data_IF_744714872501
#
_entry.id   IF_744714872501
#
_cell.length_a   1.000
_cell.length_b   1.000
_cell.length_c   1.000
_cell.angle_alpha   90.00
_cell.angle_beta   90.00
_cell.angle_gamma   90.00
#
_symmetry.space_group_name_H-M   'P 1'
#
loop_
_entity.id
_entity.type
_entity.pdbx_description
1 polymer ?
#
# COMPACT_ATOMS: atom_id res chain seq x y z
N UNK A 1 -9.82 13.72 34.13
CA UNK A 1 -9.12 13.85 32.91
C UNK A 1 -8.88 12.56 32.31
N UNK A 2 -9.59 12.36 30.78
CA UNK A 2 -9.44 10.81 30.58
C UNK A 2 -8.37 10.72 29.66
N UNK A 3 -7.56 10.12 30.11
CA UNK A 3 -6.02 9.79 28.97
C UNK A 3 -6.47 9.11 27.94
N UNK A 4 -5.77 9.69 26.61
CA UNK A 4 -5.93 8.73 25.16
C UNK A 4 -5.99 7.47 25.44
N UNK A 5 -5.96 6.80 26.03
CA UNK A 5 -5.58 5.01 26.34
C UNK A 5 -7.36 4.57 26.55
N UNK A 6 -8.06 5.81 27.29
CA UNK A 6 -9.25 5.13 28.02
C UNK A 6 -10.05 5.74 27.41
N UNK A 7 -10.14 6.54 26.10
CA UNK A 7 -10.87 7.00 24.92
C UNK A 7 -10.30 5.64 24.08
N UNK A 8 -9.72 4.78 23.96
CA UNK A 8 -9.55 3.84 22.77
C UNK A 8 -9.88 2.48 23.72
N UNK A 9 -9.95 2.56 24.83
CA UNK A 9 -10.45 1.16 25.46
C UNK A 9 -11.70 0.66 24.81
N UNK A 10 -12.75 2.72 25.60
CA UNK A 10 -14.31 2.81 25.26
C UNK A 10 -14.51 2.30 23.49
N UNK A 11 -13.68 2.90 23.21
CA UNK A 11 -13.99 2.76 21.63
C UNK A 11 -13.70 0.95 21.02
N UNK A 12 -12.85 0.68 21.58
CA UNK A 12 -12.62 -0.81 21.32
C UNK A 12 -13.66 -1.68 21.60
N UNK A 13 -13.84 -1.87 23.13
CA UNK A 13 -15.27 -2.24 23.90
C UNK A 13 -16.30 -2.26 22.95
N UNK A 14 -16.80 -1.06 22.57
CA UNK A 14 -18.31 -0.58 21.62
C UNK A 14 -17.94 -0.94 20.40
N UNK A 15 -17.13 -0.90 19.70
CA UNK A 15 -16.75 -0.72 18.02
C UNK A 15 -15.96 -2.23 17.55
N UNK A 16 -14.96 -3.05 18.53
CA UNK A 16 -14.25 -4.07 17.90
C UNK A 16 -15.14 -5.21 17.30
N UNK A 17 -16.22 -5.63 17.87
CA UNK A 17 -17.21 -6.52 17.27
C UNK A 17 -17.51 -6.46 16.04
N UNK A 18 -18.10 -5.02 15.74
CA UNK A 18 -18.92 -4.42 14.56
C UNK A 18 -17.86 -4.10 13.21
N UNK A 19 -16.81 -3.75 13.57
CA UNK A 19 -15.35 -3.58 12.58
C UNK A 19 -14.72 -4.63 12.22
N UNK A 20 -14.87 -6.19 13.16
CA UNK A 20 -14.65 -7.50 12.74
C UNK A 20 -15.24 -7.65 11.73
N UNK A 21 -16.66 -7.89 12.07
CA UNK A 21 -17.59 -8.33 11.42
C UNK A 21 -17.71 -7.60 9.74
N UNK A 22 -17.55 -6.15 10.00
CA UNK A 22 -17.33 -5.74 8.27
C UNK A 22 -16.01 -5.88 7.97
N UNK A 23 -15.28 -6.50 8.52
CA UNK A 23 -13.82 -6.76 8.03
C UNK A 23 -13.75 -8.37 6.88
N UNK A 24 -14.67 -8.96 7.83
CA UNK A 24 -15.35 -10.24 7.41
C UNK A 24 -15.84 -10.49 6.37
N UNK A 25 -16.65 -9.61 6.43
CA UNK A 25 -17.13 -9.99 4.86
C UNK A 25 -16.27 -8.72 3.52
N UNK A 26 -15.75 -8.06 4.26
CA UNK A 26 -14.98 -7.59 2.70
C UNK A 26 -13.70 -8.36 2.72
N UNK A 27 -13.22 -8.71 3.34
CA UNK A 27 -11.50 -10.03 3.10
C UNK A 27 -12.26 -11.25 2.71
N UNK A 28 -13.22 -12.11 3.44
CA UNK A 28 -13.65 -13.48 3.03
C UNK A 28 -13.15 -14.18 3.96
N UNK A 29 -11.87 -13.40 4.61
CA UNK A 29 -10.99 -14.55 5.82
C UNK A 29 -11.25 -13.79 7.34
N UNK A 30 -11.39 -14.48 8.17
CA UNK A 30 -11.69 -14.38 9.82
C UNK A 30 -10.33 -13.79 10.51
N UNK A 31 -9.16 -14.67 9.97
CA UNK A 31 -7.55 -14.36 10.51
C UNK A 31 -7.74 -12.67 9.95
N UNK A 32 -7.27 -12.39 8.46
CA UNK A 32 -7.06 -11.39 7.94
C UNK A 32 -8.36 -9.98 8.55
N UNK A 33 -9.05 -10.67 8.89
CA UNK A 33 -10.05 -9.62 9.77
C UNK A 33 -9.85 -9.47 10.87
N UNK A 34 -9.71 -10.53 11.40
CA UNK A 34 -9.38 -10.06 13.24
C UNK A 34 -7.71 -9.09 13.24
N UNK A 35 -6.59 -9.43 12.57
CA UNK A 35 -5.81 -8.76 12.23
C UNK A 35 -5.80 -7.27 11.59
N UNK A 36 -6.22 -7.15 10.99
CA UNK A 36 -6.94 -6.05 10.42
C UNK A 36 -7.85 -4.81 11.60
N UNK A 37 -8.72 -5.45 11.99
CA UNK A 37 -9.52 -4.81 13.38
C UNK A 37 -8.49 -4.45 14.27
N UNK A 38 -7.07 -5.21 14.80
CA UNK A 38 -6.18 -4.99 15.48
C UNK A 38 -5.39 -4.24 15.23
N UNK A 39 -5.11 -4.01 13.98
CA UNK A 39 -4.07 -3.48 13.14
C UNK A 39 -4.96 -1.31 13.17
N UNK A 40 -6.09 -1.36 13.07
CA UNK A 40 -6.73 -0.40 13.07
C UNK A 40 -6.75 0.35 14.44
N UNK A 41 -6.47 -0.63 15.46
CA UNK A 41 -6.95 0.15 16.95
C UNK A 41 -5.40 -0.02 17.62
N UNK A 42 -4.53 -0.33 17.14
CA UNK A 42 -2.73 0.13 17.07
C UNK A 42 -2.79 1.26 16.63
N UNK A 43 -3.36 1.19 15.29
CA UNK A 43 -2.85 2.55 14.54
C UNK A 43 -3.91 3.92 15.10
N UNK A 44 -4.59 3.58 16.16
CA UNK A 44 -5.43 4.24 17.18
C UNK A 44 -4.72 5.02 18.55
N UNK A 45 -4.27 3.42 18.62
CA UNK A 45 -3.59 3.99 20.21
C UNK A 45 -2.18 4.59 19.68
N UNK A 46 -1.35 4.89 18.64
CA UNK A 46 -0.31 5.18 18.71
C UNK A 46 -0.62 7.15 18.12
N UNK A 47 -1.99 7.48 18.11
CA UNK A 47 -2.16 8.55 17.94
C UNK A 47 -2.22 9.18 19.02
N UNK A 48 -1.01 10.62 18.92
CA UNK A 48 -1.26 11.49 20.44
C UNK A 48 -2.13 12.23 20.47
N UNK A 49 -3.26 12.69 19.46
CA UNK A 49 -4.26 13.53 19.49
C UNK A 49 -5.42 13.21 20.66
N UNK A 50 -6.37 13.70 21.19
CA UNK A 50 -7.47 13.61 21.83
C UNK A 50 -8.74 13.27 20.50
N UNK A 51 -9.37 11.94 21.02
CA UNK A 51 -9.80 11.32 20.22
C UNK A 51 -11.65 11.73 20.56
N UNK A 52 -12.22 12.84 20.09
CA UNK A 52 -13.61 13.29 20.54
C UNK A 52 -14.01 13.25 19.04
N UNK A 53 -14.27 11.75 18.64
CA UNK A 53 -15.32 11.33 17.43
C UNK A 53 -16.94 11.65 17.91
N UNK A 54 -17.02 12.51 17.26
CA UNK A 54 -18.78 12.92 16.86
C UNK A 54 -19.57 11.13 16.36
N UNK A 55 -18.67 10.63 14.91
CA UNK A 55 -19.16 9.74 14.41
C UNK A 55 -17.97 8.60 14.52
N UNK A 56 -17.35 7.96 15.55
CA UNK A 56 -16.51 6.65 15.53
C UNK A 56 -16.65 5.55 14.24
N UNK A 57 -17.70 4.96 13.95
CA UNK A 57 -17.78 3.69 13.52
C UNK A 57 -17.09 4.70 12.36
N UNK A 58 -17.84 5.45 11.46
CA UNK A 58 -17.24 6.35 10.29
C UNK A 58 -15.75 6.55 10.49
N UNK A 59 -14.86 7.19 10.94
CA UNK A 59 -13.52 7.61 11.40
C UNK A 59 -12.40 6.01 11.58
N UNK A 60 -13.68 5.00 12.32
CA UNK A 60 -12.94 3.75 12.04
C UNK A 60 -13.05 2.93 11.03
N UNK A 61 -13.44 3.20 10.03
CA UNK A 61 -14.08 2.69 8.36
C UNK A 61 -13.02 3.34 8.25
N UNK A 62 -12.45 4.73 7.95
CA UNK A 62 -11.74 5.06 7.49
C UNK A 62 -10.30 4.54 7.07
N UNK A 63 -9.87 4.23 8.39
CA UNK A 63 -8.55 3.89 8.81
C UNK A 63 -8.58 2.00 8.07
N UNK A 64 -9.68 1.71 8.43
CA UNK A 64 -9.86 0.21 8.09
C UNK A 64 -9.64 -0.08 6.76
N UNK A 65 -10.35 0.52 5.77
CA UNK A 65 -10.58 0.99 4.44
C UNK A 65 -8.88 1.54 3.82
N UNK A 66 -8.20 1.91 4.39
CA UNK A 66 -6.91 2.27 3.76
C UNK A 66 -5.97 0.57 4.58
N UNK A 67 -6.04 0.32 5.70
CA UNK A 67 -5.78 -0.83 5.75
C UNK A 67 -6.02 -2.32 4.80
N UNK A 68 -7.59 -2.11 4.67
CA UNK A 68 -8.18 -2.91 3.39
C UNK A 68 -7.27 -3.13 2.26
N UNK A 69 -7.20 -1.40 1.81
CA UNK A 69 -6.18 -1.33 0.43
C UNK A 69 -4.77 -2.15 0.30
N UNK A 70 -3.86 -1.55 1.57
CA UNK A 70 -2.88 -2.29 1.91
C UNK A 70 -3.00 -3.86 1.66
N UNK A 71 -3.78 -4.42 2.28
CA UNK A 71 -3.79 -5.65 2.09
C UNK A 71 -4.12 -6.40 0.87
N UNK A 72 -4.99 -5.80 0.02
CA UNK A 72 -5.44 -6.41 -1.22
C UNK A 72 -4.17 -6.11 -2.46
N UNK A 73 -3.31 -4.61 -1.93
CA UNK A 73 -2.24 -4.31 -2.85
C UNK A 73 -0.99 -5.33 -2.73
N UNK A 74 -1.16 -5.57 -1.30
CA UNK A 74 0.26 -6.59 -0.92
C UNK A 74 -0.15 -8.01 -1.57
N UNK A 75 -1.42 -8.54 -1.37
CA UNK A 75 -1.54 -9.68 -1.86
C UNK A 75 -1.68 -10.17 -3.49
N UNK A 76 -1.85 -8.68 -4.38
CA UNK A 76 -1.92 -8.77 -5.61
C UNK A 76 -0.36 -8.54 -6.20
N UNK A 77 0.43 -8.53 -5.35
CA UNK A 77 2.58 -8.47 -5.92
C UNK A 77 2.58 -9.61 -5.37
N UNK A 78 2.59 -10.11 -4.23
CA UNK A 78 2.46 -11.77 -3.44
C UNK A 78 2.02 -12.93 -4.78
N UNK A 79 1.10 -12.33 -5.17
CA UNK A 79 0.72 -13.37 -6.36
C UNK A 79 1.26 -12.71 -7.69
N UNK A 80 1.08 -11.90 -8.09
CA UNK A 80 2.16 -11.69 -9.15
C UNK A 80 3.68 -12.07 -9.03
N UNK A 81 4.63 -11.97 -8.00
CA UNK A 81 5.44 -12.62 -7.72
C UNK A 81 5.59 -14.26 -8.07
N UNK A 82 4.79 -14.66 -7.35
CA UNK A 82 4.47 -16.17 -6.79
C UNK A 82 4.20 -16.80 -8.57
N UNK A 83 3.63 -16.10 -9.24
CA UNK A 83 2.88 -16.36 -10.92
C UNK A 83 4.31 -16.38 -11.39
N UNK A 84 5.49 -15.19 -11.17
CA UNK A 84 6.58 -15.12 -12.18
C UNK A 84 7.39 -16.38 -11.82
N UNK A 85 7.63 -16.38 -10.75
CA UNK A 85 8.65 -17.54 -10.32
C UNK A 85 8.36 -18.87 -10.30
N UNK A 86 6.99 -19.29 -10.69
CA UNK A 86 6.79 -20.68 -10.95
C UNK A 86 6.81 -20.95 -11.84
N UNK A 87 7.61 -20.17 -12.71
CA UNK A 87 7.90 -20.37 -14.36
C UNK A 87 9.85 -21.05 -14.03
N UNK A 88 10.52 -20.86 -13.08
CA UNK A 88 11.59 -21.21 -13.26
C UNK A 88 11.77 -22.74 -12.59
N UNK A 89 13.18 -22.50 -13.28
CA UNK A 89 13.82 -24.45 -12.61
C UNK A 89 13.65 -24.21 -11.12
N UNK A 90 13.77 -25.02 -10.37
CA UNK A 90 13.87 -25.49 -8.80
C UNK A 90 15.21 -24.78 -9.04
N UNK A 91 16.68 -24.80 -9.59
CA UNK A 91 17.60 -24.52 -9.20
C UNK A 91 17.97 -22.93 -9.00
N UNK A 92 16.78 -22.42 -9.71
CA UNK A 92 17.06 -20.98 -10.10
C UNK A 92 16.06 -19.98 -9.21
N UNK A 93 15.28 -21.15 -8.58
CA UNK A 93 13.67 -20.24 -7.32
C UNK A 93 14.59 -19.97 -5.91
N UNK A 94 14.65 -18.95 -5.67
CA UNK A 94 15.28 -18.26 -4.59
C UNK A 94 14.32 -18.88 -3.18
N UNK A 95 15.07 -19.21 -2.26
CA UNK A 95 14.81 -19.65 -1.08
C UNK A 95 14.27 -18.81 -0.33
N UNK A 96 13.48 -19.22 0.63
CA UNK A 96 12.00 -18.70 1.45
C UNK A 96 12.83 -17.31 1.66
N UNK A 97 14.10 -17.14 2.41
CA UNK A 97 14.04 -15.80 2.79
C UNK A 97 14.52 -14.78 2.04
N UNK A 98 14.72 -15.24 0.98
CA UNK A 98 15.07 -14.47 -0.53
C UNK A 98 13.85 -14.18 -0.91
N UNK A 99 13.18 -14.57 -1.06
CA UNK A 99 11.35 -14.58 -1.43
C UNK A 99 10.93 -13.02 -0.26
N UNK A 100 11.08 -13.64 0.78
CA UNK A 100 10.73 -12.42 1.46
C UNK A 100 10.97 -11.01 1.30
N UNK A 101 12.35 -11.33 1.31
CA UNK A 101 13.33 -10.00 1.18
C UNK A 101 13.20 -9.64 -0.44
N UNK A 102 12.62 -9.96 -1.46
CA UNK A 102 12.27 -9.42 -1.97
C UNK A 102 10.29 -9.26 -2.53
N UNK A 103 9.66 -9.59 -1.72
CA UNK A 103 8.40 -8.81 -1.55
C UNK A 103 8.35 -8.15 -0.67
N UNK A 104 8.98 -7.78 0.63
CA UNK A 104 9.54 -6.65 1.07
C UNK A 104 9.62 -5.32 0.59
N UNK A 105 10.22 -5.72 -0.58
CA UNK A 105 11.18 -4.80 -1.54
C UNK A 105 10.18 -4.13 -2.46
N UNK A 106 9.34 -5.06 -3.19
CA UNK A 106 8.04 -4.83 -3.97
C UNK A 106 7.33 -3.81 -3.19
N UNK A 107 7.05 -4.34 -2.51
CA UNK A 107 5.59 -3.66 -1.33
C UNK A 107 6.16 -2.54 -1.11
N UNK A 108 7.34 -1.87 -0.85
CA UNK A 108 7.78 -0.78 -0.20
C UNK A 108 8.61 0.60 -1.86
N UNK A 109 8.32 -0.10 -2.97
CA UNK A 109 8.46 0.27 -4.43
C UNK A 109 7.05 0.83 -4.35
N UNK A 110 6.14 -0.10 -4.67
CA UNK A 110 4.60 -0.24 -4.52
C UNK A 110 4.00 1.06 -4.11
N UNK A 111 4.70 1.18 -2.90
CA UNK A 111 3.92 2.64 -1.84
C UNK A 111 4.87 3.85 -2.15
N UNK A 112 5.95 3.29 -2.72
CA UNK A 112 6.47 4.89 -3.07
C UNK A 112 6.01 5.10 -4.53
N UNK A 113 5.31 4.63 -5.32
CA UNK A 113 4.78 5.01 -6.75
C UNK A 113 3.54 5.43 -6.11
N UNK A 114 2.55 4.53 -5.22
CA UNK A 114 1.01 4.93 -5.11
C UNK A 114 0.64 6.88 -5.17
N UNK A 115 1.50 7.53 -4.76
CA UNK A 115 1.17 8.95 -4.95
C UNK A 115 1.86 9.85 -6.24
N UNK A 116 1.83 9.05 -7.19
CA UNK A 116 2.00 9.21 -8.60
C UNK A 116 0.69 8.88 -8.90
N UNK A 117 0.35 10.06 -10.66
CA UNK A 117 -0.66 9.98 -10.99
C UNK A 117 -0.32 9.07 -12.73
N UNK A 118 -1.62 8.15 -12.37
CA UNK A 118 -1.58 6.90 -13.46
C UNK A 118 -0.07 6.84 -14.61
N UNK A 119 -0.47 8.32 -15.48
CA UNK A 119 0.51 8.44 -16.28
C UNK A 119 1.61 9.07 -16.00
N UNK A 120 2.30 9.69 -14.98
CA UNK A 120 3.03 9.51 -13.75
C UNK A 120 4.38 8.06 -14.00
N UNK A 121 3.61 7.19 -13.58
CA UNK A 121 3.65 6.45 -13.07
C UNK A 121 3.98 5.54 -14.25
N UNK A 122 3.37 5.31 -15.16
CA UNK A 122 3.14 4.73 -16.40
C UNK A 122 4.76 4.74 -17.42
N UNK A 123 4.61 6.14 -17.65
CA UNK A 123 6.58 6.89 -18.13
C UNK A 123 7.18 6.39 -17.71
N UNK A 124 7.60 6.43 -16.06
CA UNK A 124 8.61 6.17 -15.01
C UNK A 124 8.73 4.46 -15.53
N UNK A 125 7.69 3.76 -15.36
CA UNK A 125 8.07 2.35 -15.29
C UNK A 125 8.45 1.79 -16.67
N UNK A 126 7.93 2.29 -17.80
CA UNK A 126 8.55 1.65 -19.05
C UNK A 126 10.10 2.47 -19.17
N UNK A 127 10.39 3.56 -18.51
CA UNK A 127 11.96 3.85 -18.76
C UNK A 127 12.93 2.59 -17.89
N UNK A 128 12.21 2.86 -16.72
CA UNK A 128 12.99 2.21 -15.67
C UNK A 128 12.88 0.37 -15.93
N UNK A 129 11.96 -0.31 -15.88
CA UNK A 129 11.29 -1.34 -16.21
C UNK A 129 11.79 -2.22 -17.75
N UNK A 130 11.40 -1.40 -18.43
CA UNK A 130 11.42 -2.00 -20.02
C UNK A 130 12.38 -1.19 -20.44
N UNK A 131 13.53 -0.14 -20.02
CA UNK A 131 14.29 0.38 -20.20
C UNK A 131 14.58 1.03 -21.53
N UNK A 132 13.02 1.32 -22.15
CA UNK A 132 12.67 2.36 -23.32
C UNK A 132 12.87 3.48 -22.96
N UNK A 133 13.41 4.11 -24.24
CA UNK A 133 13.82 5.59 -24.65
C UNK A 133 12.82 6.17 -24.71
N UNK A 134 12.65 7.43 -24.05
CA UNK A 134 11.97 8.78 -23.89
C UNK A 134 11.01 8.88 -25.64
N UNK A 135 11.54 9.00 -26.37
CA UNK A 135 10.84 8.76 -27.65
C UNK A 135 10.09 7.21 -28.55
N UNK A 136 10.41 6.48 -27.61
CA UNK A 136 9.45 5.16 -27.98
C UNK A 136 8.44 5.53 -27.01
N UNK A 137 8.36 5.78 -25.52
CA UNK A 137 7.75 6.20 -24.88
C UNK A 137 6.62 6.95 -25.35
N UNK A 138 6.86 7.94 -25.96
CA UNK A 138 6.14 9.13 -26.81
C UNK A 138 5.66 8.49 -27.53
N UNK A 139 5.87 7.89 -28.10
CA UNK A 139 5.33 7.11 -28.96
C UNK A 139 4.10 6.03 -28.56
N UNK A 140 4.26 5.49 -27.69
CA UNK A 140 3.82 3.94 -27.30
C UNK A 140 2.33 5.13 -26.20
N UNK A 141 2.81 6.00 -25.69
CA UNK A 141 1.59 6.96 -24.94
C UNK A 141 0.77 7.68 -25.46
N UNK A 142 0.91 7.96 -26.91
CA UNK A 142 0.69 8.80 -27.92
C UNK A 142 0.61 10.35 -26.90
N UNK A 143 1.69 10.97 -26.28
CA UNK A 143 2.15 11.57 -26.02
C UNK A 143 3.15 12.85 -26.72
N UNK A 144 4.15 13.87 -26.22
CA UNK A 144 4.90 14.46 -26.52
C UNK A 144 6.26 14.34 -25.75
N UNK A 145 7.67 14.07 -26.95
CA UNK A 145 8.65 13.98 -25.99
C UNK A 145 9.09 14.62 -24.22
N UNK A 146 8.30 16.07 -24.58
CA UNK A 146 8.64 16.90 -23.41
C UNK A 146 7.75 16.25 -22.39
N UNK A 147 6.14 16.07 -22.60
CA UNK A 147 5.48 15.13 -21.82
C UNK A 147 6.17 14.27 -21.11
N UNK A 148 6.77 13.31 -21.61
CA UNK A 148 7.54 12.21 -21.04
C UNK A 148 8.89 12.59 -20.11
N UNK A 149 9.94 13.62 -20.48
CA UNK A 149 11.11 14.10 -19.66
C UNK A 149 9.91 14.51 -18.57
N UNK A 150 8.99 15.16 -18.45
CA UNK A 150 8.62 15.81 -17.17
C UNK A 150 7.74 15.18 -16.33
N UNK A 151 7.23 13.72 -17.00
CA UNK A 151 6.66 12.83 -16.44
C UNK A 151 7.60 12.04 -14.95
N UNK A 152 8.90 11.38 -16.22
CA UNK A 152 10.11 10.97 -15.64
C UNK A 152 10.34 11.76 -14.29
N UNK A 153 10.95 13.00 -14.64
CA UNK A 153 11.36 13.46 -13.61
C UNK A 153 10.47 13.76 -12.25
N UNK A 154 9.11 14.24 -12.16
CA UNK A 154 8.21 14.19 -11.28
C UNK A 154 7.83 12.88 -10.90
N UNK A 155 7.89 12.05 -11.42
CA UNK A 155 7.91 10.66 -10.56
C UNK A 155 9.71 10.70 -10.01
N UNK A 156 10.40 10.75 -10.33
CA UNK A 156 12.27 10.56 -9.94
C UNK A 156 11.87 11.83 -8.55
N UNK A 157 11.53 13.02 -8.69
CA UNK A 157 11.49 13.51 -7.74
C UNK A 157 10.74 13.37 -6.44
N UNK A 158 9.44 13.04 -6.60
CA UNK A 158 8.30 12.14 -5.71
C UNK A 158 9.21 10.81 -5.36
N UNK A 159 9.84 10.13 -5.88
CA UNK A 159 10.66 8.89 -5.16
C UNK A 159 11.55 9.76 -4.39
N UNK A 160 12.22 10.79 -4.68
CA UNK A 160 13.35 11.46 -4.12
C UNK A 160 12.88 12.12 -2.58
N UNK A 161 11.68 12.88 -2.92
CA UNK A 161 10.91 13.21 -1.67
C UNK A 161 10.72 12.01 -0.49
N UNK A 162 10.13 11.56 -0.97
CA UNK A 162 9.41 10.12 0.07
C UNK A 162 11.25 9.48 0.92
N UNK A 163 12.05 9.47 -0.11
CA UNK A 163 13.56 8.75 0.74
C UNK A 163 13.82 9.56 2.03
N UNK A 164 14.39 10.70 1.07
CA UNK A 164 14.77 11.30 2.03
C UNK A 164 14.18 12.74 2.68
N UNK A 165 13.32 13.67 2.13
CA UNK A 165 12.28 14.36 3.18
C UNK A 165 11.42 14.08 4.03
N UNK A 166 11.34 12.19 4.09
CA UNK A 166 9.85 11.73 5.27
C UNK A 166 10.47 11.20 6.54
#
# INVERSE_FOLDING_TARGET
MSSPEFAVQTLYNHHHGWLNTWLRNRLGNAADAADLAQDTFVRLLQRTERLELKAPRAFLRTIAQGLVIDHWRRAEIERAYLETIAHLPEAETPGAEAQALILELLEAIARMLEGLKPNVRRAFLLAQCEGLTYKQIAEQMGISLRSVERYVADALYHCYVLRYES
#
